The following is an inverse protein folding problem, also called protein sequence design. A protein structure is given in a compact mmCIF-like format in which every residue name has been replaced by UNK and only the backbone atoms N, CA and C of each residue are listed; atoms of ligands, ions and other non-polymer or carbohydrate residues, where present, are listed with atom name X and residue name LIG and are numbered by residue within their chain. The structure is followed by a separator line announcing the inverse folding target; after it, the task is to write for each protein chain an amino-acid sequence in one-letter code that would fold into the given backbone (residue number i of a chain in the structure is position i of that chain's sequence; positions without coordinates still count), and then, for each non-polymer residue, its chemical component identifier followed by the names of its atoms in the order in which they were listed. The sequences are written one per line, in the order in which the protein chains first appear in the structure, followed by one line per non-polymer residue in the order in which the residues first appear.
data_IF_516271726642
#
_entry.id   IF_516271726642
#
_cell.length_a   1.000
_cell.length_b   1.000
_cell.length_c   1.000
_cell.angle_alpha   90.00
_cell.angle_beta   90.00
_cell.angle_gamma   90.00
#
_symmetry.space_group_name_H-M   'P 1'
#
loop_
_entity.id
_entity.type
_entity.pdbx_description
1 polymer ?
#
# COMPACT_ATOMS: atom_id res chain seq x y z
N UNK A 1 -14.51 28.54 5.12
CA UNK A 1 -13.92 29.00 4.33
C UNK A 1 -12.61 28.28 4.12
N UNK A 2 -12.62 28.21 2.86
CA UNK A 2 -11.36 27.50 2.18
C UNK A 2 -9.70 28.07 2.43
N UNK A 3 -9.17 28.06 3.04
CA UNK A 3 -7.51 28.93 2.95
C UNK A 3 -7.05 27.98 1.82
N UNK A 4 -6.48 28.99 1.45
CA UNK A 4 -5.85 28.67 -0.21
C UNK A 4 -4.39 27.53 0.15
N UNK A 5 -4.45 26.49 -0.36
CA UNK A 5 -2.87 25.54 -0.11
C UNK A 5 -1.69 25.98 -0.02
N UNK A 6 -1.69 27.63 -0.82
CA UNK A 6 -0.56 28.19 -0.84
C UNK A 6 -0.51 29.26 0.45
N UNK A 7 -1.57 29.34 1.44
CA UNK A 7 -1.73 30.23 2.83
C UNK A 7 -1.02 29.02 3.79
N UNK A 8 -1.82 28.22 3.49
CA UNK A 8 -1.21 27.11 4.55
C UNK A 8 0.19 26.50 4.44
N UNK A 9 0.99 26.34 3.60
CA UNK A 9 2.74 25.93 2.71
C UNK A 9 3.24 27.41 3.62
N UNK A 10 2.55 28.74 3.60
CA UNK A 10 3.39 30.00 3.68
C UNK A 10 3.68 29.73 5.18
N UNK A 11 1.99 29.67 5.95
CA UNK A 11 2.28 29.51 7.41
C UNK A 11 2.94 28.58 7.85
N UNK A 12 3.49 27.18 7.68
CA UNK A 12 3.97 26.30 8.28
C UNK A 12 5.12 26.41 8.38
N UNK A 13 5.71 27.05 7.20
CA UNK A 13 7.10 28.25 6.39
C UNK A 13 7.61 28.70 7.52
N UNK A 14 6.76 29.83 7.70
CA UNK A 14 7.49 30.34 8.61
C UNK A 14 7.17 30.20 10.29
N UNK A 15 6.54 29.17 10.54
CA UNK A 15 6.70 28.49 11.98
C UNK A 15 8.03 27.21 11.61
N UNK A 16 8.47 26.96 10.70
CA UNK A 16 9.61 26.41 10.65
C UNK A 16 10.61 27.23 10.71
N UNK A 17 10.26 28.30 10.10
CA UNK A 17 11.88 29.37 10.41
C UNK A 17 12.28 29.80 11.86
N UNK A 18 11.29 29.75 13.03
CA UNK A 18 11.44 29.80 13.95
C UNK A 18 12.33 28.70 14.85
N UNK A 19 12.33 27.47 14.38
CA UNK A 19 13.00 26.21 15.16
C UNK A 19 14.67 26.61 14.41
N UNK A 20 15.82 26.24 15.51
CA UNK A 20 17.07 26.01 15.26
C UNK A 20 16.99 24.86 14.70
N UNK A 21 18.27 24.73 14.21
CA UNK A 21 19.06 23.85 13.05
C UNK A 21 18.71 22.23 13.56
N UNK A 22 19.23 22.32 14.96
CA UNK A 22 19.23 20.92 15.71
C UNK A 22 18.11 20.57 16.00
N UNK A 23 16.38 20.97 15.99
CA UNK A 23 14.93 20.84 16.25
C UNK A 23 14.59 20.52 14.78
N UNK A 24 15.23 21.52 13.66
CA UNK A 24 14.90 20.90 12.40
C UNK A 24 15.57 19.79 12.17
N UNK A 25 16.72 19.45 12.28
CA UNK A 25 17.38 18.13 12.00
C UNK A 25 16.36 17.07 12.81
N UNK A 26 16.00 17.11 13.95
CA UNK A 26 15.07 16.02 14.45
C UNK A 26 13.85 15.76 13.78
N UNK A 27 13.00 16.83 13.50
CA UNK A 27 11.79 16.68 12.84
C UNK A 27 11.84 15.93 12.05
N UNK A 28 13.10 16.48 10.44
CA UNK A 28 13.45 15.83 9.45
C UNK A 28 13.84 14.58 9.81
N UNK A 29 14.68 13.91 10.32
CA UNK A 29 14.85 12.57 10.53
C UNK A 29 13.63 11.79 11.48
N UNK A 30 12.66 12.13 11.84
CA UNK A 30 11.61 11.50 12.75
C UNK A 30 10.55 11.67 10.97
N UNK A 31 10.43 12.54 10.14
CA UNK A 31 9.64 12.39 8.91
C UNK A 31 10.14 11.84 8.02
N UNK A 32 11.76 11.38 8.27
CA UNK A 32 12.24 10.41 7.08
C UNK A 32 12.00 8.81 8.14
N UNK A 33 11.94 8.71 8.93
CA UNK A 33 11.33 7.50 9.67
C UNK A 33 10.09 6.76 9.51
N UNK A 34 8.96 8.34 9.45
CA UNK A 34 7.47 7.65 9.33
C UNK A 34 7.39 7.05 7.08
N UNK A 35 8.17 8.58 6.38
CA UNK A 35 8.32 7.98 5.47
C UNK A 35 8.56 6.94 4.70
N UNK A 36 9.57 6.11 6.06
CA UNK A 36 10.10 4.70 5.23
C UNK A 36 9.30 3.94 6.06
N UNK A 37 8.31 4.08 7.11
CA UNK A 37 7.43 3.17 6.99
C UNK A 37 6.37 3.06 6.52
N UNK A 38 6.27 3.76 5.57
CA UNK A 38 5.08 3.86 4.81
C UNK A 38 5.09 3.38 3.37
N UNK A 39 6.60 3.62 3.14
CA UNK A 39 7.14 3.08 1.99
C UNK A 39 6.93 1.21 2.26
N UNK A 40 7.18 0.37 3.47
CA UNK A 40 7.41 -0.57 3.68
C UNK A 40 5.62 -1.08 4.08
N UNK A 41 4.78 0.12 4.14
CA UNK A 41 3.59 -0.50 3.80
C UNK A 41 2.55 -0.14 2.92
N UNK A 42 3.15 0.10 1.47
CA UNK A 42 3.04 0.04 0.67
C UNK A 42 3.52 -0.96 -0.22
N UNK A 43 4.31 -1.68 -0.01
CA UNK A 43 5.07 -2.91 -0.38
C UNK A 43 4.15 -3.78 0.24
N UNK A 44 3.80 -3.84 1.02
CA UNK A 44 3.11 -4.99 1.51
C UNK A 44 1.66 -4.92 0.95
N UNK A 45 1.33 -3.69 0.93
CA UNK A 45 -0.25 -3.74 0.62
C UNK A 45 -0.53 -4.07 -0.67
N UNK A 46 0.82 -3.52 -1.40
CA UNK A 46 0.76 -4.00 -3.41
C UNK A 46 1.27 -5.28 -3.39
N UNK A 47 1.76 -6.11 -2.49
CA UNK A 47 1.70 -7.44 -2.71
C UNK A 47 0.99 -8.38 -2.26
N UNK A 48 0.29 -7.88 -1.10
CA UNK A 48 -1.28 -8.53 -1.13
C UNK A 48 -2.53 -8.41 -2.29
N UNK A 49 -2.22 -6.87 -2.78
CA UNK A 49 -3.33 -6.90 -3.71
C UNK A 49 -2.68 -7.70 -5.10
N UNK A 50 -1.73 -7.90 -5.04
CA UNK A 50 -0.99 -8.55 -6.35
C UNK A 50 -1.09 -10.12 -6.15
N UNK A 51 -1.12 -10.85 -4.65
CA UNK A 51 -2.13 -11.83 -4.62
C UNK A 51 -3.25 -12.26 -5.19
N UNK A 52 -4.34 -11.02 -4.46
CA UNK A 52 -5.75 -11.51 -4.52
C UNK A 52 -5.90 -11.37 -5.99
N UNK A 53 -5.34 -10.49 -6.67
CA UNK A 53 -5.56 -10.10 -8.25
C UNK A 53 -5.31 -11.25 -8.91
N UNK A 54 -4.08 -12.12 -8.40
CA UNK A 54 -3.59 -13.58 -9.00
C UNK A 54 -4.45 -14.91 -9.26
N UNK A 55 -5.20 -14.58 -7.30
CA UNK A 55 -6.61 -15.20 -7.16
C UNK A 55 -8.26 -15.28 -7.80
N UNK A 56 -7.75 -14.38 -7.87
CA UNK A 56 -9.42 -13.56 -8.95
C UNK A 56 -9.24 -14.02 -10.20
N UNK A 57 -7.52 -14.29 -10.84
CA UNK A 57 -7.50 -14.42 -12.31
C UNK A 57 -7.45 -15.52 -12.38
N UNK A 58 -7.05 -16.57 -11.32
CA UNK A 58 -7.30 -17.93 -11.41
C UNK A 58 -8.51 -18.44 -11.58
N UNK A 59 -9.69 -17.55 -11.03
CA UNK A 59 -11.02 -18.34 -10.76
C UNK A 59 -11.76 -17.95 -12.27
N UNK A 60 -11.47 -16.85 -12.99
CA UNK A 60 -11.61 -16.42 -14.55
C UNK A 60 -11.15 -17.73 -15.31
N UNK A 61 -10.35 -18.33 -15.17
CA UNK A 61 -10.07 -19.53 -15.55
C UNK A 61 -10.86 -20.76 -15.89
N UNK A 62 -11.67 -20.88 -14.71
CA UNK A 62 -12.85 -21.90 -15.09
C UNK A 62 -14.19 -21.37 -15.47
N UNK A 63 -14.39 -22.64 -17.02
CA UNK A 63 -15.61 -22.57 -17.37
C UNK A 63 -16.40 -23.34 -17.04
N UNK A 64 -17.64 -22.85 -16.71
CA UNK A 64 -18.93 -23.60 -16.92
C UNK A 64 -19.11 -24.51 -17.03
N UNK A 65 -18.29 -24.93 -18.69
CA UNK A 65 -18.20 -26.39 -19.45
C UNK A 65 -17.65 -27.45 -18.82
N UNK A 66 -16.59 -27.23 -17.46
CA UNK A 66 -15.33 -27.89 -16.85
C UNK A 66 -16.58 -28.88 -15.65
N UNK A 67 -17.78 -28.56 -15.24
CA UNK A 67 -18.52 -29.01 -14.36
C UNK A 67 -19.23 -30.72 -14.93
N UNK A 68 -18.89 -30.65 -15.96
CA UNK A 68 -18.99 -32.40 -16.12
C UNK A 68 -18.19 -32.54 -16.71
N UNK A 69 -17.25 -32.17 -16.53
CA UNK A 69 -15.59 -33.34 -17.08
C UNK A 69 -14.23 -32.94 -16.13
N UNK A 70 -13.96 -33.93 -16.14
CA UNK A 70 -12.54 -33.98 -14.73
C UNK A 70 -11.47 -32.90 -15.50
N UNK A 71 -10.87 -32.05 -14.90
CA UNK A 71 -9.94 -31.62 -14.94
C UNK A 71 -8.40 -31.83 -14.47
N UNK A 72 -7.48 -32.48 -14.84
CA UNK A 72 -6.36 -32.47 -13.82
C UNK A 72 -5.42 -30.91 -13.95
N UNK A 73 -5.22 -31.12 -12.78
CA UNK A 73 -4.80 -29.65 -12.17
C UNK A 73 -3.69 -29.56 -11.14
N UNK A 74 -3.00 -28.60 -10.86
CA UNK A 74 -1.85 -28.73 -9.84
C UNK A 74 -2.21 -28.02 -8.55
N UNK A 75 -2.36 -28.57 -7.58
CA UNK A 75 -3.19 -28.10 -6.75
C UNK A 75 -1.80 -27.69 -5.60
N UNK A 76 -1.63 -26.36 -5.46
CA UNK A 76 -0.79 -25.85 -4.60
C UNK A 76 -0.82 -26.75 -3.05
N UNK A 77 0.23 -27.08 -2.35
CA UNK A 77 0.32 -27.20 -1.10
C UNK A 77 0.63 -26.00 -0.18
N UNK A 78 1.74 -25.78 -0.72
CA UNK A 78 2.57 -24.36 0.24
C UNK A 78 3.04 -23.46 -1.40
N UNK A 79 3.41 -22.53 -0.61
CA UNK A 79 4.38 -21.91 -1.67
C UNK A 79 5.33 -21.96 -2.88
N UNK A 80 5.72 -23.43 -2.71
CA UNK A 80 6.49 -24.11 -3.78
C UNK A 80 6.05 -25.48 -4.05
N UNK A 81 5.55 -26.14 -3.36
CA UNK A 81 4.95 -27.36 -3.59
C UNK A 81 3.22 -27.33 -3.96
N UNK A 82 3.54 -28.10 -5.44
CA UNK A 82 2.07 -28.77 -5.89
C UNK A 82 1.91 -30.25 -6.05
N UNK A 83 0.70 -30.62 -5.93
CA UNK A 83 0.50 -31.94 -5.94
C UNK A 83 -0.46 -32.32 -7.40
N UNK A 84 -0.98 -32.84 -8.04
CA UNK A 84 -1.43 -33.37 -9.21
C UNK A 84 -2.92 -33.37 -8.83
N UNK A 85 -3.85 -32.83 -9.11
CA UNK A 85 -5.17 -32.96 -9.05
C UNK A 85 -5.84 -33.37 -9.96
N UNK A 86 -7.43 -33.39 -9.77
CA UNK A 86 -8.68 -33.23 -10.74
C UNK A 86 -9.63 -32.57 -10.10
N UNK A 87 -10.35 -31.64 -10.99
CA UNK A 87 -11.49 -30.83 -10.86
C UNK A 87 -12.61 -31.83 -11.19
N UNK A 88 -13.42 -32.04 -10.87
CA UNK A 88 -14.73 -32.81 -11.06
C UNK A 88 -15.91 -32.12 -11.41
N UNK A 89 -16.20 -31.14 -10.24
CA UNK A 89 -17.48 -30.16 -10.27
C UNK A 89 -16.75 -28.73 -10.00
N UNK A 90 -17.00 -27.66 -10.79
CA UNK A 90 -16.39 -26.49 -10.51
C UNK A 90 -17.32 -25.55 -10.15
N UNK A 91 -18.58 -25.86 -9.25
CA UNK A 91 -19.66 -25.42 -8.59
C UNK A 91 -19.25 -24.18 -6.98
N UNK A 92 -18.23 -24.37 -6.30
CA UNK A 92 -17.89 -24.37 -5.57
C UNK A 92 -16.06 -23.85 -4.95
N UNK A 93 -15.48 -23.07 -4.49
CA UNK A 93 -14.04 -23.05 -4.20
C UNK A 93 -13.98 -22.91 -2.67
N UNK A 94 -12.89 -23.22 -2.22
CA UNK A 94 -12.44 -22.91 -1.23
C UNK A 94 -11.75 -22.14 -0.74
N UNK A 95 -11.61 -20.97 -0.20
CA UNK A 95 -10.70 -19.64 -0.28
C UNK A 95 -10.18 -19.61 1.31
N UNK A 96 -9.07 -19.01 1.61
CA UNK A 96 -8.50 -18.62 2.53
C UNK A 96 -8.67 -17.04 2.84
N UNK A 97 -9.55 -17.29 3.71
CA UNK A 97 -10.15 -16.02 4.33
C UNK A 97 -9.25 -14.76 5.88
N UNK A 98 -8.20 -15.33 5.82
CA UNK A 98 -6.71 -15.29 6.58
C UNK A 98 -6.87 -16.11 7.88
N UNK A 99 -5.27 -16.01 8.22
CA UNK A 99 -4.99 -16.79 9.89
C UNK A 99 -5.98 -18.23 9.74
N UNK A 100 -5.76 -19.08 8.67
CA UNK A 100 -6.00 -20.53 9.06
C UNK A 100 -7.28 -20.53 8.77
N UNK A 101 -8.51 -19.38 8.32
CA UNK A 101 -9.77 -19.63 8.17
C UNK A 101 -10.07 -19.76 6.93
N UNK A 102 -11.08 -21.00 6.42
CA UNK A 102 -11.02 -21.09 4.93
C UNK A 102 -12.62 -21.26 4.79
N UNK A 103 -13.23 -20.28 3.69
CA UNK A 103 -14.54 -20.45 3.11
C UNK A 103 -14.67 -21.21 2.14
N UNK A 104 -16.30 -21.38 1.82
CA UNK A 104 -16.52 -22.25 1.06
C UNK A 104 -17.42 -21.07 0.25
N UNK A 105 -16.96 -21.13 -1.14
CA UNK A 105 -17.70 -20.04 -1.90
C UNK A 105 -18.40 -20.70 -3.43
N UNK A 106 -19.77 -20.29 -4.12
CA UNK A 106 -19.52 -20.37 -5.20
C UNK A 106 -18.54 -19.86 -6.37
N UNK A 107 -17.91 -20.14 -7.37
CA UNK A 107 -17.15 -19.44 -8.16
C UNK A 107 -17.14 -17.77 -8.79
N UNK A 108 -18.54 -17.18 -8.73
CA UNK A 108 -19.22 -15.84 -8.75
C UNK A 108 -18.65 -15.62 -6.96
N UNK A 109 -19.59 -15.83 -6.17
CA UNK A 109 -18.97 -15.23 -5.10
C UNK A 109 -17.38 -15.48 -4.69
N UNK A 110 -16.60 -16.15 -4.71
CA UNK A 110 -15.20 -15.55 -4.58
C UNK A 110 -14.84 -14.60 -5.80
N UNK A 111 -15.15 -14.27 -6.74
CA UNK A 111 -14.87 -13.56 -7.47
C UNK A 111 -15.19 -12.34 -7.17
N UNK A 112 -16.27 -12.18 -6.75
CA UNK A 112 -16.64 -11.11 -6.02
C UNK A 112 -16.01 -10.57 -4.37
N UNK A 113 -15.73 -11.79 -3.70
CA UNK A 113 -14.59 -11.53 -2.74
C UNK A 113 -13.20 -10.88 -2.82
N UNK A 114 -12.72 -11.61 -3.81
CA UNK A 114 -11.25 -11.31 -4.61
C UNK A 114 -11.26 -9.66 -5.00
N UNK A 115 -12.47 -9.33 -5.88
CA UNK A 115 -12.62 -7.99 -6.08
C UNK A 115 -12.44 -7.34 -5.16
N UNK A 116 -13.31 -7.56 -4.21
CA UNK A 116 -13.60 -6.24 -2.93
C UNK A 116 -12.31 -6.45 -2.10
N UNK A 117 -12.10 -7.45 -2.10
CA UNK A 117 -10.58 -7.45 -1.39
C UNK A 117 -9.54 -6.51 -1.94
N UNK A 118 -9.13 -6.61 -3.34
CA UNK A 118 -8.47 -5.66 -4.30
C UNK A 118 -8.81 -4.27 -4.32
N UNK A 119 -10.08 -3.63 -4.16
CA UNK A 119 -10.41 -2.54 -4.10
C UNK A 119 -10.32 -1.74 -2.96
N UNK A 120 -10.44 -2.85 -1.91
CA UNK A 120 -9.92 -2.30 -0.02
C UNK A 120 -8.53 -2.30 -0.04
N UNK A 121 -7.89 -2.96 -0.59
CA UNK A 121 -6.26 -2.87 -0.34
C UNK A 121 -6.21 -1.38 -1.25
N UNK A 122 -6.65 -1.04 -2.90
CA UNK A 122 -6.49 0.01 -3.25
C UNK A 122 -6.80 1.34 -2.80
N UNK A 123 -7.64 0.90 -2.06
CA UNK A 123 -8.04 2.44 -1.44
C UNK A 123 -6.78 2.38 -0.39
N UNK A 124 -6.78 1.55 0.38
CA UNK A 124 -5.78 1.65 1.55
C UNK A 124 -4.52 2.16 0.98
N UNK A 125 -3.98 1.89 -0.31
CA UNK A 125 -2.78 2.19 -1.06
C UNK A 125 -2.79 3.40 -1.38
N UNK A 126 -3.65 4.09 -2.01
CA UNK A 126 -4.10 5.72 -1.69
C UNK A 126 -4.27 6.39 -0.61
N UNK A 127 -5.13 6.02 0.43
CA UNK A 127 -4.43 6.65 2.12
C UNK A 127 -3.36 7.17 1.98
N UNK A 128 -2.46 6.11 1.86
CA UNK A 128 -0.90 5.93 3.06
C UNK A 128 -0.22 6.84 1.35
N UNK A 129 -0.52 6.83 0.18
CA UNK A 129 0.27 7.61 -0.74
C UNK A 129 0.13 9.37 -0.44
N UNK A 130 -1.21 8.97 -0.12
CA UNK A 130 -1.76 10.77 0.29
C UNK A 130 -1.16 11.41 1.16
N UNK A 131 -0.91 10.21 2.40
CA UNK A 131 -0.04 10.95 3.83
C UNK A 131 0.61 10.79 3.60
N UNK A 132 1.74 10.26 2.69
CA UNK A 132 3.37 10.07 2.35
C UNK A 132 3.71 11.30 1.31
N UNK A 133 2.67 11.61 1.07
CA UNK A 133 2.81 12.55 0.00
C UNK A 133 3.08 14.25 0.58
N UNK A 134 1.97 14.43 1.78
CA UNK A 134 2.15 15.71 2.46
C UNK A 134 3.27 15.19 3.29
N UNK A 135 3.39 14.34 3.47
CA UNK A 135 4.39 14.02 5.04
C UNK A 135 5.87 14.42 4.28
N UNK A 136 6.13 14.44 3.05
CA UNK A 136 6.72 14.49 2.01
C UNK A 136 7.29 15.69 1.75
N UNK A 137 6.31 16.72 1.75
CA UNK A 137 5.89 17.92 1.09
C UNK A 137 6.66 18.76 2.63
N UNK A 138 6.28 18.55 3.87
CA UNK A 138 6.69 18.83 4.80
C UNK A 138 8.42 18.86 5.27
N UNK A 139 8.35 17.56 4.99
CA UNK A 139 10.05 17.38 4.97
C UNK A 139 10.83 18.38 4.25
N UNK A 140 10.31 18.54 2.05
CA UNK A 140 10.76 19.60 1.69
C UNK A 140 11.04 20.40 2.24
N UNK A 141 10.01 21.30 2.98
CA UNK A 141 10.19 22.59 3.23
C UNK A 141 10.93 23.08 4.52
N UNK A 142 11.42 21.71 5.25
CA UNK A 142 12.20 21.64 6.52
C UNK A 142 13.50 21.79 5.61
N UNK A 143 14.01 20.97 4.99
CA UNK A 143 15.29 21.05 4.06
C UNK A 143 15.60 22.17 3.60
N UNK A 144 14.43 23.26 2.80
CA UNK A 144 14.82 24.54 2.65
C UNK A 144 14.92 25.20 3.20
N UNK A 145 14.43 25.58 4.56
CA UNK A 145 14.87 26.12 5.91
C UNK A 145 15.93 25.81 6.62
N UNK A 146 16.30 24.63 6.47
CA UNK A 146 17.78 24.06 6.86
C UNK A 146 18.60 25.27 6.25
N UNK A 147 18.75 24.74 4.84
CA UNK A 147 19.35 25.20 3.74
C UNK A 147 19.33 27.00 3.80
N UNK A 148 18.29 27.56 4.10
CA UNK A 148 18.31 29.20 4.30
C UNK A 148 19.24 29.26 5.77
N UNK A 149 19.12 28.55 6.44
CA UNK A 149 19.35 28.61 7.90
C UNK A 149 21.08 28.54 7.54
N UNK A 150 21.98 27.62 7.04
CA UNK A 150 23.46 26.90 6.94
C UNK A 150 23.84 28.31 6.43
N UNK A 151 23.04 28.89 4.92
CA UNK A 151 24.01 29.76 4.26
C UNK A 151 23.57 31.28 4.97
N UNK A 152 22.81 31.82 5.69
CA UNK A 152 22.92 33.01 6.30
C UNK A 152 24.36 32.90 7.68
N UNK A 153 24.43 31.78 7.90
CA UNK A 153 25.68 31.11 9.16
C UNK A 153 26.66 31.15 8.18
N UNK A 154 27.01 31.08 7.11
CA UNK A 154 28.20 31.06 6.52
C UNK A 154 28.39 32.34 5.96
N UNK A 155 27.50 33.32 6.00
CA UNK A 155 27.46 34.73 5.41
C UNK A 155 27.92 35.79 7.06
N UNK A 156 28.39 35.15 8.06
CA UNK A 156 28.42 36.03 9.08
C UNK A 156 29.83 36.09 9.03
N UNK A 157 30.78 37.49 9.48
CA UNK A 157 32.01 37.20 9.39
C UNK A 157 32.15 37.03 10.87
N UNK A 158 33.59 36.17 10.92
CA UNK A 158 33.83 35.96 12.43
C UNK A 158 34.78 36.74 13.18
#
# INVERSE_FOLDING_TARGET
ATISSNEEAGMQQIDLMKLNLQQLTQLKNQLDQELGVFQESLQTLKMAKSKFMGSKESLEQFKPEWSDQEQPVLVPLTGSMYVPGIIKQVDNVIIDVGTGYYAEKDVVGAKDYFKRKVDFVQEQVEKIEMLGFEKSKIRDAIMDVMEIKLAAMQKQPS
#
